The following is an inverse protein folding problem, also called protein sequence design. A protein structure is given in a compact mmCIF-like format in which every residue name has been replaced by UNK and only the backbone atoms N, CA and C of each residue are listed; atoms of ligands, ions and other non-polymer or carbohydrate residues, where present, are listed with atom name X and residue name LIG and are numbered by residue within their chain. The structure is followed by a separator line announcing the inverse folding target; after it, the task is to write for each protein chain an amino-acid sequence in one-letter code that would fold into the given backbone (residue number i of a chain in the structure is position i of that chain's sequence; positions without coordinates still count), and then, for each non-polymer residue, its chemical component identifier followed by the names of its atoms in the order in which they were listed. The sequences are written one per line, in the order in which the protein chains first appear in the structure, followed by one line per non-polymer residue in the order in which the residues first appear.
data_IF_552091316818
#
_entry.id   IF_552091316818
#
_cell.length_a   1.000
_cell.length_b   1.000
_cell.length_c   1.000
_cell.angle_alpha   90.00
_cell.angle_beta   90.00
_cell.angle_gamma   90.00
#
_symmetry.space_group_name_H-M   'P 1'
#
loop_
_entity.id
_entity.type
_entity.pdbx_description
1 polymer ?
#
# COMPACT_ATOMS: atom_id res chain seq x y z
N UNK A 1 -4.82 -3.56 9.25
CA UNK A 1 -3.93 -4.02 9.83
C UNK A 1 -3.65 -5.16 9.48
N UNK A 2 -3.96 -5.76 10.54
CA UNK A 2 -3.55 -7.86 9.89
C UNK A 2 -3.91 -8.22 9.07
N UNK A 3 -5.07 -7.69 8.28
CA UNK A 3 -5.56 -8.36 6.96
C UNK A 3 -4.82 -7.34 5.56
N UNK A 4 -4.21 -6.58 5.98
CA UNK A 4 -3.14 -6.66 4.80
C UNK A 4 -2.00 -6.86 5.10
N UNK A 5 -1.57 -6.71 6.27
CA UNK A 5 -0.36 -7.78 5.90
C UNK A 5 -0.28 -9.45 6.24
N UNK A 6 -1.85 -9.81 5.96
CA UNK A 6 -2.07 -11.30 6.21
C UNK A 6 -2.17 -11.58 4.09
N UNK A 7 -2.96 -10.57 3.43
CA UNK A 7 -2.65 -10.73 1.89
C UNK A 7 -1.78 -10.30 1.32
N UNK A 8 -0.24 -9.29 1.71
CA UNK A 8 0.58 -8.97 1.05
C UNK A 8 1.95 -10.02 1.95
N UNK A 9 1.48 -11.28 2.75
CA UNK A 9 2.64 -12.03 3.67
C UNK A 9 4.04 -12.54 2.77
N UNK A 10 3.47 -12.74 1.11
CA UNK A 10 4.41 -13.97 0.68
C UNK A 10 5.63 -11.98 0.22
N UNK A 11 5.25 -10.96 -0.12
CA UNK A 11 5.93 -9.91 -0.07
C UNK A 11 6.24 -9.35 1.46
N UNK A 12 7.71 -8.72 1.85
CA UNK A 12 7.50 -7.90 2.77
C UNK A 12 6.62 -6.73 2.85
N UNK A 13 5.81 -6.74 4.01
CA UNK A 13 4.83 -5.70 4.52
C UNK A 13 4.66 -5.41 5.63
N UNK A 14 5.41 -4.52 6.18
CA UNK A 14 5.19 -4.18 7.51
C UNK A 14 4.21 -3.30 8.34
N UNK A 15 4.45 -3.19 9.35
CA UNK A 15 3.02 -1.93 9.81
C UNK A 15 3.16 -0.56 9.19
N UNK A 16 4.55 -0.19 9.05
CA UNK A 16 4.51 1.40 8.20
C UNK A 16 3.55 0.93 6.87
N UNK A 17 4.09 0.35 6.28
CA UNK A 17 3.40 -0.24 5.05
C UNK A 17 1.77 -0.16 5.01
N UNK A 18 1.57 -0.94 5.71
CA UNK A 18 -0.12 -1.36 5.57
C UNK A 18 -0.57 0.10 6.27
N UNK A 19 0.33 1.00 7.53
CA UNK A 19 -0.40 2.07 7.66
C UNK A 19 -0.98 2.86 6.53
N UNK A 20 -0.04 3.07 5.59
CA UNK A 20 0.23 4.14 4.22
C UNK A 20 -0.92 3.44 3.11
N UNK A 21 -1.08 2.24 3.55
CA UNK A 21 -1.94 1.66 2.19
C UNK A 21 -3.40 1.85 3.30
N UNK A 22 -3.72 1.66 3.90
CA UNK A 22 -4.50 2.23 4.97
C UNK A 22 -5.53 3.30 4.81
N UNK A 23 -4.22 4.59 5.08
CA UNK A 23 -4.51 5.99 5.29
C UNK A 23 -4.88 6.12 3.44
N UNK A 24 -4.36 6.02 2.35
CA UNK A 24 -4.71 6.37 1.01
C UNK A 24 -6.23 5.39 0.96
N UNK A 25 -6.46 5.06 1.02
CA UNK A 25 -7.66 4.19 1.19
C UNK A 25 -8.84 4.49 1.45
N UNK A 26 -8.38 5.09 2.82
CA UNK A 26 -9.80 6.21 3.52
C UNK A 26 -9.46 7.74 3.71
N UNK A 27 -8.49 8.17 2.50
CA UNK A 27 -8.26 9.62 2.04
C UNK A 27 -9.23 9.66 0.51
N UNK A 28 -9.00 8.08 -0.08
CA UNK A 28 -9.21 8.00 -1.56
C UNK A 28 -7.78 8.56 -2.45
N UNK A 29 -7.11 8.49 -1.85
CA UNK A 29 -5.75 8.57 -2.61
C UNK A 29 -4.80 7.39 -3.43
N UNK A 30 -4.64 8.20 -4.44
CA UNK A 30 -3.87 6.85 -5.44
C UNK A 30 -2.46 7.58 -5.57
N UNK A 31 -1.97 8.69 -4.60
CA UNK A 31 -0.16 8.88 -5.29
C UNK A 31 0.18 8.80 -3.60
N UNK A 32 1.00 7.69 -3.53
CA UNK A 32 1.98 7.63 -2.62
C UNK A 32 3.15 8.47 -2.67
N UNK A 33 3.86 9.05 -1.82
CA UNK A 33 5.18 9.16 -1.72
C UNK A 33 5.93 8.77 -1.06
N UNK A 34 7.23 7.84 -1.98
CA UNK A 34 7.92 7.05 -0.99
C UNK A 34 8.97 6.39 -2.21
N UNK A 35 10.12 6.04 -1.70
CA UNK A 35 11.25 5.11 -2.27
C UNK A 35 11.12 3.73 -2.30
N UNK A 36 10.23 3.19 -1.57
CA UNK A 36 9.41 1.61 -1.39
C UNK A 36 9.38 1.53 -2.48
N UNK A 37 9.92 0.01 -3.33
CA UNK A 37 9.41 -0.56 -4.35
C UNK A 37 8.37 -1.15 -4.14
N UNK A 38 7.84 -2.12 -2.89
CA UNK A 38 6.67 -2.38 -2.88
C UNK A 38 5.16 -1.73 -3.01
N UNK A 39 5.54 -0.92 -3.10
CA UNK A 39 4.21 0.65 -3.00
C UNK A 39 3.98 -0.08 -4.56
N UNK A 40 4.76 -0.38 -5.59
CA UNK A 40 4.62 -0.82 -7.03
C UNK A 40 3.79 -2.02 -6.65
N UNK A 41 3.89 -2.88 -6.21
CA UNK A 41 2.73 -4.66 -5.98
C UNK A 41 1.65 -4.30 -5.27
N UNK A 42 1.76 -3.23 -4.19
CA UNK A 42 0.48 -3.22 -3.56
C UNK A 42 -0.55 -2.55 -4.21
N UNK A 43 -1.96 -2.82 -3.85
CA UNK A 43 -3.09 -2.21 -4.60
C UNK A 43 -3.94 -1.98 -3.25
N UNK A 44 -4.91 -0.78 -4.17
CA UNK A 44 -5.77 -0.59 -3.24
C UNK A 44 -7.12 -0.94 -3.63
N UNK A 45 -8.57 -0.53 -2.86
CA UNK A 45 -9.68 -1.54 -3.34
C UNK A 45 -9.50 -1.00 -4.61
N UNK A 46 -10.54 -2.11 -5.23
CA UNK A 46 -10.90 -2.80 -6.48
C UNK A 46 -9.56 -2.95 -7.31
N UNK A 47 -8.69 -3.53 -6.59
CA UNK A 47 -7.04 -3.81 -7.26
C UNK A 47 -6.28 -3.12 -8.13
N UNK A 48 -6.75 -1.39 -7.39
CA UNK A 48 -6.16 -0.20 -8.35
C UNK A 48 -4.29 0.41 -7.99
N UNK A 49 -3.74 0.10 -8.60
CA UNK A 49 -2.24 0.50 -8.28
C UNK A 49 -2.23 1.54 -7.56
N UNK A 50 -1.04 2.12 -7.10
CA UNK A 50 -0.47 3.00 -6.48
C UNK A 50 0.40 4.05 -7.57
N UNK A 51 -0.24 5.61 -7.51
CA UNK A 51 1.04 6.16 -8.39
C UNK A 51 2.01 6.33 -6.99
N UNK A 52 3.22 5.72 -7.51
CA UNK A 52 4.70 6.02 -6.66
C UNK A 52 5.03 7.44 -7.00
N UNK A 53 5.64 8.58 -6.31
CA UNK A 53 6.41 9.31 -6.49
C UNK A 53 7.46 9.87 -5.32
N UNK A 54 8.67 10.48 -5.84
CA UNK A 54 9.22 10.39 -6.94
C UNK A 54 9.17 8.90 -7.44
#
# INVERSE_FOLDING_TARGET
METLMIQYQDVPMDLADASLVAMAEVLNQKQIFTLDSDFYIYRRYGNQPFEVVP
#
